data_IF_316475282599
#
_entry.id   IF_316475282599
#
_cell.length_a   1.000
_cell.length_b   1.000
_cell.length_c   1.000
_cell.angle_alpha   90.00
_cell.angle_beta   90.00
_cell.angle_gamma   90.00
#
_symmetry.space_group_name_H-M   'P 1'
#
loop_
_entity.id
_entity.type
_entity.pdbx_description
1 polymer ?
#
# COMPACT_ATOMS: atom_id res chain seq x y z
N UNK A 1 0.09 18.59 33.81
CA UNK A 1 -1.30 18.52 33.50
C UNK A 1 -1.08 19.67 32.25
N UNK A 2 -0.88 20.88 32.27
CA UNK A 2 -0.58 21.54 31.20
C UNK A 2 0.11 20.98 30.06
N UNK A 3 1.62 20.45 30.39
CA UNK A 3 2.24 20.11 29.10
C UNK A 3 1.33 19.17 28.46
N UNK A 4 0.74 17.94 28.87
CA UNK A 4 -0.11 17.14 28.34
C UNK A 4 -1.23 17.39 27.55
N UNK A 5 -1.90 18.74 27.75
CA UNK A 5 -2.84 19.56 27.14
C UNK A 5 -2.17 20.29 26.11
N UNK A 6 -1.25 20.88 25.97
CA UNK A 6 -0.67 21.62 24.84
C UNK A 6 -0.01 20.01 23.75
N UNK A 7 0.26 18.88 24.17
CA UNK A 7 0.68 17.71 23.54
C UNK A 7 -0.43 17.64 22.93
N UNK A 8 -1.58 17.64 23.15
CA UNK A 8 -2.85 17.13 22.50
C UNK A 8 -3.50 18.17 21.37
N UNK A 9 -3.31 19.49 21.60
CA UNK A 9 -3.90 20.57 21.09
C UNK A 9 -2.64 20.72 19.76
N UNK A 10 -1.61 20.68 20.44
CA UNK A 10 -0.56 20.30 18.82
C UNK A 10 -1.27 19.76 17.90
N UNK A 11 -1.28 17.67 18.62
CA UNK A 11 -1.35 16.76 17.75
C UNK A 11 -2.98 17.15 16.80
N UNK A 12 -3.93 17.68 17.97
CA UNK A 12 -5.30 18.38 16.63
C UNK A 12 -4.90 19.16 15.58
N UNK A 13 -3.84 20.41 15.99
CA UNK A 13 -3.90 21.38 14.99
C UNK A 13 -3.14 20.86 13.72
N UNK A 14 -2.07 20.13 14.00
CA UNK A 14 -1.43 19.10 12.79
C UNK A 14 -2.54 18.38 11.90
N UNK A 15 -3.36 17.61 12.42
CA UNK A 15 -3.81 16.95 12.20
C UNK A 15 -5.34 17.88 11.39
N UNK A 16 -5.66 18.56 11.92
CA UNK A 16 -6.44 19.95 10.85
C UNK A 16 -5.52 20.40 9.54
N UNK A 17 -4.44 20.47 9.83
CA UNK A 17 -3.80 21.42 8.79
C UNK A 17 -3.40 20.32 7.45
N UNK A 18 -3.04 18.83 7.87
CA UNK A 18 -3.19 17.54 6.95
C UNK A 18 -4.77 17.65 6.24
N UNK A 19 -5.70 17.44 6.94
CA UNK A 19 -7.13 17.53 6.66
C UNK A 19 -6.99 19.10 5.30
N UNK A 20 -6.90 20.31 6.14
CA UNK A 20 -7.12 21.36 4.98
C UNK A 20 -6.46 20.77 3.56
N UNK A 21 -5.06 20.48 4.12
CA UNK A 21 -4.18 20.17 2.96
C UNK A 21 -4.72 19.29 1.43
N UNK A 22 -5.50 17.97 2.03
CA UNK A 22 -6.05 17.16 1.40
C UNK A 22 -7.53 17.11 0.94
N UNK A 23 -8.02 18.18 1.89
CA UNK A 23 -8.86 18.78 1.08
C UNK A 23 -9.26 19.70 -0.24
N UNK A 24 -8.30 20.80 -0.20
CA UNK A 24 -7.71 21.05 -1.24
C UNK A 24 -6.93 20.50 -2.15
N UNK A 25 -6.48 19.56 -2.19
CA UNK A 25 -6.57 18.82 -3.30
C UNK A 25 -7.37 17.80 -3.54
N UNK A 26 -8.21 17.53 -3.00
CA UNK A 26 -9.37 16.65 -3.30
C UNK A 26 -10.66 17.71 -4.12
N UNK A 27 -9.96 19.09 -4.34
CA UNK A 27 -11.27 19.68 -5.23
C UNK A 27 -10.59 19.45 -6.58
N UNK A 28 -9.78 18.79 -7.25
CA UNK A 28 -9.24 18.24 -8.66
C UNK A 28 -10.15 16.81 -8.36
N UNK A 29 -10.76 16.45 -7.45
CA UNK A 29 -11.26 15.24 -7.73
C UNK A 29 -12.42 15.25 -8.40
N UNK A 30 -12.48 14.40 -9.61
CA UNK A 30 -14.00 14.20 -10.71
C UNK A 30 -14.44 12.71 -10.77
N UNK A 31 -15.78 12.38 -11.12
CA UNK A 31 -16.18 11.56 -11.18
C UNK A 31 -15.94 11.81 -12.72
N UNK A 32 -15.87 9.92 -13.22
CA UNK A 32 -15.55 9.58 -14.39
C UNK A 32 -15.38 8.15 -14.87
N UNK A 33 -15.61 7.84 -16.47
CA UNK A 33 -15.33 6.32 -16.55
C UNK A 33 -16.72 5.54 -15.51
N UNK A 34 -16.32 4.82 -14.70
CA UNK A 34 -17.22 3.87 -14.06
C UNK A 34 -18.01 4.50 -12.99
N UNK A 35 -17.68 5.98 -12.65
CA UNK A 35 -18.67 6.76 -11.76
C UNK A 35 -19.83 7.13 -12.08
N UNK A 36 -19.83 7.03 -13.53
CA UNK A 36 -21.10 7.47 -14.46
C UNK A 36 -22.04 6.33 -14.54
N UNK A 37 -21.27 5.12 -14.59
CA UNK A 37 -22.24 4.17 -14.69
C UNK A 37 -22.88 3.93 -13.13
N UNK A 38 -21.87 4.12 -12.08
CA UNK A 38 -23.08 4.04 -10.73
C UNK A 38 -23.98 5.28 -10.48
N UNK A 39 -23.29 6.17 -10.80
CA UNK A 39 -24.73 7.34 -10.76
C UNK A 39 -26.01 6.90 -11.53
N UNK A 40 -26.00 6.42 -12.95
CA UNK A 40 -27.16 5.78 -13.61
C UNK A 40 -27.41 4.65 -12.52
N UNK A 41 -26.75 3.82 -11.88
CA UNK A 41 -27.39 2.35 -11.82
C UNK A 41 -28.85 2.52 -11.24
N UNK A 42 -29.24 3.22 -10.22
CA UNK A 42 -30.56 3.16 -9.82
C UNK A 42 -32.03 3.47 -11.11
N UNK A 43 -31.71 4.42 -11.65
CA UNK A 43 -32.58 4.19 -12.88
C UNK A 43 -32.49 3.11 -14.05
N UNK A 44 -30.85 2.50 -14.31
CA UNK A 44 -30.92 1.72 -15.23
C UNK A 44 -31.71 0.31 -14.68
N UNK A 45 -31.34 0.09 -13.36
CA UNK A 45 -31.98 -1.55 -12.98
C UNK A 45 -32.98 -1.01 -11.18
N UNK A 46 -33.55 -0.10 -11.81
CA UNK A 46 -35.09 0.33 -10.55
C UNK A 46 -34.98 0.23 -9.34
N UNK A 47 -33.54 -0.55 -8.88
CA UNK A 47 -33.37 -0.35 -7.31
C UNK A 47 -31.85 -0.87 -6.88
N UNK A 48 -31.33 0.18 -6.05
CA UNK A 48 -29.87 -0.50 -5.29
C UNK A 48 -29.60 -1.73 -5.30
N UNK A 49 -31.19 -2.53 -4.87
CA UNK A 49 -31.00 -3.80 -4.85
C UNK A 49 -30.90 -4.93 -6.13
N UNK A 50 -31.21 -4.01 -7.30
CA UNK A 50 -31.15 -5.09 -8.33
C UNK A 50 -30.22 -4.88 -8.96
N UNK A 51 -29.89 -3.59 -9.07
CA UNK A 51 -28.09 -3.13 -9.63
C UNK A 51 -27.18 -3.75 -8.55
N UNK A 52 -27.16 -4.68 -7.14
CA UNK A 52 -26.40 -5.63 -6.43
C UNK A 52 -26.19 -6.72 -6.95
N UNK A 53 -27.48 -7.27 -7.44
CA UNK A 53 -27.95 -8.55 -7.46
C UNK A 53 -26.99 -8.86 -9.07
N UNK A 54 -27.41 -7.89 -9.96
CA UNK A 54 -26.68 -7.63 -11.30
C UNK A 54 -25.33 -7.51 -11.42
N UNK A 55 -24.92 -6.35 -10.68
CA UNK A 55 -23.27 -6.45 -10.56
C UNK A 55 -22.89 -7.44 -10.72
N UNK A 56 -23.18 -8.27 -8.56
CA UNK A 56 -22.18 -9.36 -8.06
C UNK A 56 -22.09 -10.47 -9.08
N UNK A 57 -23.45 -11.14 -10.06
CA UNK A 57 -23.65 -11.87 -11.26
C UNK A 57 -22.78 -11.70 -12.45
N UNK A 58 -22.94 -10.76 -13.10
CA UNK A 58 -22.23 -9.79 -13.92
C UNK A 58 -21.09 -9.29 -13.83
N UNK A 59 -20.33 -8.67 -13.04
CA UNK A 59 -19.26 -7.84 -13.09
C UNK A 59 -18.71 -7.95 -11.74
N UNK A 60 -18.46 -7.79 -10.65
CA UNK A 60 -17.61 -8.31 -9.42
C UNK A 60 -18.44 -8.31 -8.35
N UNK A 61 -17.18 -9.40 -7.65
CA UNK A 61 -17.56 -9.78 -6.13
C UNK A 61 -17.55 -8.41 -5.15
N UNK A 62 -17.47 -7.00 -5.70
CA UNK A 62 -17.17 -5.92 -5.02
C UNK A 62 -18.72 -5.61 -4.57
N UNK A 63 -19.32 -6.12 -3.48
CA UNK A 63 -20.84 -5.99 -3.40
C UNK A 63 -20.74 -4.75 -2.39
N UNK A 64 -19.85 -4.28 -1.84
CA UNK A 64 -19.81 -2.74 -0.94
C UNK A 64 -19.57 -1.47 -2.03
N UNK A 65 -19.22 -1.68 -3.42
CA UNK A 65 -19.96 -0.69 -4.56
C UNK A 65 -21.00 -0.15 -4.22
N UNK A 66 -22.32 -0.95 -3.63
CA UNK A 66 -23.68 -0.54 -3.13
C UNK A 66 -23.57 1.10 -2.36
N UNK A 67 -22.78 1.11 -1.66
CA UNK A 67 -22.20 2.09 -0.65
C UNK A 67 -21.93 3.48 -1.98
N UNK A 68 -21.06 2.85 -2.94
CA UNK A 68 -21.07 4.10 -3.27
C UNK A 68 -21.60 4.83 -4.36
N UNK A 69 -22.92 3.78 -5.00
CA UNK A 69 -23.99 4.91 -5.72
C UNK A 69 -24.85 5.86 -4.90
N UNK A 70 -24.97 5.89 -3.53
CA UNK A 70 -25.57 6.75 -2.77
C UNK A 70 -24.66 8.03 -2.39
N UNK A 71 -23.26 7.45 -2.55
CA UNK A 71 -22.48 9.01 -2.65
C UNK A 71 -21.73 9.03 -3.85
N UNK A 72 -21.80 8.99 -5.03
CA UNK A 72 -22.36 9.43 -6.43
C UNK A 72 -23.28 10.50 -6.73
N UNK A 73 -23.98 10.58 -5.98
CA UNK A 73 -24.85 11.01 -6.44
C UNK A 73 -25.56 12.64 -5.62
N UNK A 74 -24.52 12.14 -4.21
CA UNK A 74 -24.34 13.63 -3.39
C UNK A 74 -23.72 14.69 -3.85
N UNK A 75 -23.67 15.40 -3.54
CA UNK A 75 -22.67 17.05 -3.84
C UNK A 75 -21.58 16.07 -3.98
N UNK A 76 -20.68 16.87 -4.96
CA UNK A 76 -19.27 15.91 -5.26
C UNK A 76 -18.48 16.91 -4.40
N UNK A 77 -18.55 17.87 -3.16
CA UNK A 77 -18.25 18.51 -1.98
C UNK A 77 -17.86 17.37 -1.13
N UNK A 78 -18.96 16.65 -1.11
CA UNK A 78 -19.17 15.56 0.18
C UNK A 78 -18.09 14.51 0.14
N UNK A 79 -18.26 14.41 -1.22
CA UNK A 79 -17.66 13.14 -1.57
C UNK A 79 -16.03 13.54 -1.38
N UNK A 80 -15.55 14.50 -1.90
CA UNK A 80 -14.27 15.38 -1.67
C UNK A 80 -13.60 15.35 0.24
N UNK A 81 -15.01 15.83 0.82
CA UNK A 81 -14.08 16.11 2.18
C UNK A 81 -14.28 14.95 3.15
N UNK A 82 -15.19 13.83 2.64
CA UNK A 82 -14.97 12.20 2.99
C UNK A 82 -13.72 11.56 2.78
N UNK A 83 -13.22 11.78 1.34
CA UNK A 83 -11.73 11.37 0.58
C UNK A 83 -10.83 11.92 1.51
N UNK A 84 -11.00 13.50 1.78
CA UNK A 84 -10.30 13.98 2.93
C UNK A 84 -9.56 13.40 3.96
N UNK A 85 -10.44 13.59 4.76
CA UNK A 85 -10.97 12.82 6.10
C UNK A 85 -10.38 11.23 5.63
N UNK A 86 -10.65 10.60 5.41
CA UNK A 86 -9.79 9.04 4.92
C UNK A 86 -8.21 9.25 4.57
N UNK A 87 -7.90 10.26 3.61
CA UNK A 87 -6.40 10.19 3.83
C UNK A 87 -5.69 10.70 5.15
N UNK A 88 -6.24 11.66 5.61
CA UNK A 88 -5.72 12.34 7.01
C UNK A 88 -6.18 10.91 8.31
N UNK A 89 -6.96 10.09 7.66
CA UNK A 89 -7.04 8.91 8.47
C UNK A 89 -6.04 7.99 8.69
N UNK A 90 -5.48 7.84 6.98
CA UNK A 90 -4.35 6.91 6.66
C UNK A 90 -3.28 7.25 7.10
N UNK A 91 -2.88 8.78 7.25
CA UNK A 91 -1.23 9.58 7.25
C UNK A 91 -1.70 9.14 9.07
N UNK A 92 -2.71 9.20 10.07
CA UNK A 92 -2.62 8.84 11.21
C UNK A 92 -2.80 7.28 11.51
N UNK A 93 -3.28 6.64 10.99
CA UNK A 93 -3.01 4.80 10.95
C UNK A 93 -1.68 4.58 10.92
N UNK A 94 -1.11 4.94 9.82
CA UNK A 94 0.42 5.10 9.68
C UNK A 94 1.29 5.65 10.56
N UNK A 95 1.59 6.70 10.99
CA UNK A 95 1.72 7.30 12.40
C UNK A 95 1.54 6.33 13.73
N UNK A 96 0.66 5.64 13.71
CA UNK A 96 -0.42 4.45 14.86
C UNK A 96 0.68 3.31 14.36
N UNK A 97 0.73 2.87 13.25
CA UNK A 97 1.41 1.50 13.17
C UNK A 97 3.37 2.13 13.32
N UNK A 98 3.58 3.03 12.70
CA UNK A 98 4.66 3.51 13.08
C UNK A 98 5.15 3.72 14.93
N UNK A 99 4.17 3.94 15.89
CA UNK A 99 4.78 4.10 17.18
C UNK A 99 4.86 2.46 17.68
N UNK A 100 3.91 1.83 16.99
CA UNK A 100 3.52 0.34 17.91
C UNK A 100 4.93 -0.75 17.36
N UNK A 101 5.14 -0.48 15.99
CA UNK A 101 6.66 -0.98 15.52
C UNK A 101 7.74 -0.82 15.83
N UNK A 102 8.02 0.90 15.56
CA UNK A 102 9.05 1.83 15.15
C UNK A 102 9.97 2.18 16.72
N UNK A 103 9.13 2.81 17.76
CA UNK A 103 9.83 3.49 18.39
C UNK A 103 9.93 2.98 20.16
N UNK A 104 10.72 3.00 20.57
CA UNK A 104 10.68 2.48 22.42
C UNK A 104 9.70 3.11 23.11
N UNK A 105 9.11 2.50 23.79
CA UNK A 105 7.91 2.67 24.61
C UNK A 105 8.29 3.99 25.30
N UNK A 106 9.55 4.41 25.55
CA UNK A 106 8.96 6.01 26.64
C UNK A 106 9.95 7.62 25.70
N UNK A 107 9.69 7.04 24.11
CA UNK A 107 9.52 7.90 22.79
C UNK A 107 8.16 7.37 21.87
N UNK A 108 7.34 8.89 22.32
CA UNK A 108 5.92 8.66 21.76
C UNK A 108 6.35 9.71 20.44
N UNK A 109 5.67 9.41 19.16
CA UNK A 109 6.53 10.45 18.40
C UNK A 109 6.21 11.50 18.06
N UNK A 110 6.67 12.50 17.96
CA UNK A 110 6.90 13.79 17.74
C UNK A 110 6.23 14.30 16.04
N UNK A 111 6.28 15.05 15.31
CA UNK A 111 5.97 15.73 14.17
C UNK A 111 6.45 15.24 12.87
N UNK A 112 7.88 14.53 12.90
CA UNK A 112 8.23 13.64 12.12
C UNK A 112 7.55 12.87 11.13
N UNK A 113 6.85 11.79 12.07
CA UNK A 113 5.87 10.79 11.72
C UNK A 113 4.93 10.92 10.66
N UNK A 114 4.13 12.22 10.79
CA UNK A 114 2.90 12.83 10.42
C UNK A 114 3.90 13.61 9.34
N UNK A 115 4.49 14.08 9.28
CA UNK A 115 4.99 15.43 7.86
C UNK A 115 5.31 13.80 6.79
N UNK A 116 6.00 12.76 7.56
CA UNK A 116 6.73 11.40 6.35
C UNK A 116 4.82 10.86 6.14
N UNK A 117 4.08 10.83 7.19
CA UNK A 117 2.62 9.34 6.51
C UNK A 117 2.42 10.79 5.05
N UNK A 118 2.51 12.07 5.86
CA UNK A 118 1.38 13.04 4.73
C UNK A 118 2.30 13.53 3.26
N UNK A 119 3.56 12.84 3.22
CA UNK A 119 4.61 12.78 2.08
C UNK A 119 4.44 11.77 1.36
N UNK A 120 4.67 10.32 2.31
CA UNK A 120 4.06 9.33 1.44
C UNK A 120 3.02 9.51 0.74
N UNK A 121 2.19 9.59 1.13
CA UNK A 121 0.59 9.84 0.79
C UNK A 121 0.37 10.63 -0.53
N UNK A 122 1.54 10.90 -1.31
CA UNK A 122 1.61 12.31 -1.96
C UNK A 122 2.60 12.22 -3.61
N UNK A 123 2.96 11.40 -3.40
CA UNK A 123 4.70 10.93 -4.28
C UNK A 123 4.26 10.02 -5.57
N UNK A 124 3.73 9.09 -5.54
CA UNK A 124 3.18 8.62 -6.99
C UNK A 124 2.23 8.96 -8.06
N UNK A 125 2.62 10.37 -8.65
CA UNK A 125 2.05 11.01 -9.44
C UNK A 125 0.80 10.44 -10.34
N UNK A 126 1.31 9.34 -10.77
CA UNK A 126 0.53 8.59 -12.07
C UNK A 126 -0.58 7.59 -11.23
N UNK A 127 -0.04 7.05 -9.69
CA UNK A 127 -1.05 6.89 -9.30
C UNK A 127 -2.47 7.66 -8.77
N UNK A 128 -1.88 9.19 -8.33
CA UNK A 128 -2.64 9.90 -8.02
C UNK A 128 -3.94 10.38 -8.37
N UNK A 129 -3.63 10.81 -9.84
CA UNK A 129 -4.62 11.33 -10.77
C UNK A 129 -5.87 9.39 -10.82
N UNK A 130 -4.81 8.21 -11.02
CA UNK A 130 -5.94 7.22 -11.36
C UNK A 130 -6.30 6.50 -10.28
N UNK A 131 -5.61 6.84 -9.07
CA UNK A 131 -6.04 6.15 -7.54
C UNK A 131 -6.73 7.40 -6.59
N UNK A 132 -6.17 8.04 -6.35
CA UNK A 132 -6.73 8.78 -5.20
C UNK A 132 -7.76 10.22 -5.82
N UNK A 133 -7.86 10.66 -7.18
CA UNK A 133 -8.67 11.64 -7.34
C UNK A 133 -9.57 11.32 -8.85
N UNK A 134 -9.84 9.68 -8.29
CA UNK A 134 -10.73 9.65 -9.29
C UNK A 134 -11.95 8.43 -8.61
N UNK A 135 -13.50 8.89 -8.07
CA UNK A 135 -13.84 8.54 -6.97
C UNK A 135 -13.83 7.20 -6.93
N UNK A 136 -14.66 6.20 -8.12
CA UNK A 136 -14.69 4.65 -7.27
C UNK A 136 -13.30 4.05 -7.26
N UNK A 137 -12.00 4.69 -8.24
CA UNK A 137 -10.48 3.77 -7.23
C UNK A 137 -10.21 4.31 -6.20
N UNK A 138 -10.82 5.86 -5.36
CA UNK A 138 -9.99 6.07 -4.22
C UNK A 138 -11.26 5.32 -3.04
N UNK A 139 -12.68 5.02 -3.37
CA UNK A 139 -12.67 4.26 -2.61
C UNK A 139 -12.58 2.51 -2.49
N UNK A 140 -12.03 2.11 -3.70
CA UNK A 140 -11.52 0.35 -4.17
C UNK A 140 -9.95 0.52 -3.63
N UNK A 141 -9.04 1.72 -3.80
CA UNK A 141 -7.60 1.61 -3.12
C UNK A 141 -7.28 2.00 -1.72
N UNK A 142 -7.80 3.46 -1.68
CA UNK A 142 -7.58 4.43 -0.71
C UNK A 142 -8.53 4.02 0.56
N UNK A 143 -9.61 3.89 0.48
CA UNK A 143 -10.75 3.63 1.36
C UNK A 143 -10.27 1.87 2.11
N UNK A 144 -10.16 1.21 1.30
CA UNK A 144 -9.84 0.01 1.34
C UNK A 144 -8.69 -0.08 1.90
N UNK A 145 -7.47 0.46 1.57
CA UNK A 145 -6.47 0.39 2.66
C UNK A 145 -6.30 1.30 3.89
N UNK A 146 -7.20 2.22 3.91
CA UNK A 146 -7.39 2.68 5.57
C UNK A 146 -7.87 2.15 6.21
N UNK A 147 -8.71 1.42 5.92
CA UNK A 147 -9.60 0.38 6.56
C UNK A 147 -8.35 -0.97 6.86
N UNK A 148 -8.00 -1.52 5.74
CA UNK A 148 -6.57 -2.14 6.27
C UNK A 148 -5.93 -2.13 7.30
N UNK A 149 -5.24 -0.83 6.71
CA UNK A 149 -4.15 -0.04 8.24
C UNK A 149 -4.71 -0.48 9.42
N UNK A 150 -6.07 0.38 9.68
CA UNK A 150 -6.50 0.77 11.03
C UNK A 150 -6.65 -0.85 11.31
N UNK A 151 -7.40 -1.65 11.00
CA UNK A 151 -7.34 -3.03 11.15
C UNK A 151 -5.98 -3.73 11.89
N UNK A 152 -5.02 -3.74 11.06
CA UNK A 152 -4.07 -3.72 11.38
C UNK A 152 -3.29 -3.37 12.70
N UNK A 153 -3.34 -2.16 12.88
CA UNK A 153 -3.19 -1.19 13.88
C UNK A 153 -3.52 -1.65 14.99
N UNK A 154 -5.24 -2.20 15.52
CA UNK A 154 -6.12 -2.54 16.72
C UNK A 154 -5.05 -3.67 17.01
N UNK A 155 -4.92 -4.62 16.10
CA UNK A 155 -4.41 -6.30 16.47
C UNK A 155 -2.80 -5.96 16.87
N UNK A 156 -1.98 -5.41 16.21
CA UNK A 156 -1.02 -4.44 16.50
C UNK A 156 -0.75 -4.10 17.64
N UNK A 157 -2.05 -3.60 18.53
CA UNK A 157 -1.96 -2.98 20.06
C UNK A 157 -1.69 -4.29 21.12
N UNK A 158 -2.94 -5.07 20.60
CA UNK A 158 -3.61 -6.69 21.27
C UNK A 158 -1.81 -6.87 21.48
N UNK A 159 -0.82 -7.18 20.14
CA UNK A 159 -0.02 -7.84 19.89
C UNK A 159 1.67 -7.23 20.71
N UNK A 160 1.67 -6.50 21.12
CA UNK A 160 2.09 -5.23 22.09
C UNK A 160 1.68 -5.32 23.63
N UNK A 161 0.56 -6.68 23.54
CA UNK A 161 0.24 -6.59 25.17
C UNK A 161 -0.94 -5.15 26.00
N UNK A 162 -0.74 -4.21 24.92
CA UNK A 162 -2.05 -2.76 25.12
C UNK A 162 -3.49 -3.49 25.45
N UNK A 163 -4.12 -3.25 26.20
CA UNK A 163 -5.64 -3.26 26.53
C UNK A 163 -6.17 -2.26 25.22
N UNK A 164 -7.27 -3.50 24.62
CA UNK A 164 -8.08 -2.93 23.32
C UNK A 164 -8.92 -3.23 23.82
N UNK A 165 -9.85 -1.99 23.57
CA UNK A 165 -11.14 -2.13 24.28
C UNK A 165 -12.33 -2.82 23.28
N UNK A 166 -13.70 -3.73 23.66
CA UNK A 166 -14.49 -3.99 22.63
C UNK A 166 -14.71 -3.22 21.28
N UNK A 167 -15.32 -1.76 21.17
CA UNK A 167 -15.34 -0.99 20.85
C UNK A 167 -14.37 -0.74 19.51
N UNK A 168 -12.88 -0.99 19.72
CA UNK A 168 -12.12 -0.95 19.13
C UNK A 168 -12.29 -1.84 17.91
N UNK A 169 -12.02 -3.53 18.70
CA UNK A 169 -12.10 -4.54 17.96
C UNK A 169 -13.90 -4.61 16.73
N UNK A 170 -14.88 -4.28 17.58
CA UNK A 170 -15.87 -4.09 16.39
C UNK A 170 -15.50 -3.07 15.18
N UNK A 171 -14.94 -1.74 15.96
CA UNK A 171 -14.40 -0.46 14.45
C UNK A 171 -13.66 -1.57 14.00
N UNK A 172 -12.03 -2.30 13.78
CA UNK A 172 -11.51 -3.34 13.33
C UNK A 172 -12.21 -4.53 12.42
N UNK A 173 -13.23 -5.14 12.94
CA UNK A 173 -14.23 -5.77 12.06
C UNK A 173 -14.76 -5.21 11.09
N UNK A 174 -15.93 -4.06 11.13
CA UNK A 174 -15.89 -3.43 10.23
C UNK A 174 -14.99 -2.83 9.30
N UNK A 175 -13.75 -2.26 9.44
CA UNK A 175 -12.63 -2.25 9.04
C UNK A 175 -12.34 -3.28 7.39
N UNK A 176 -12.26 -4.38 8.32
CA UNK A 176 -11.65 -5.82 8.24
C UNK A 176 -13.02 -6.30 6.61
N UNK A 177 -14.18 -6.10 6.72
CA UNK A 177 -15.17 -6.35 5.83
C UNK A 177 -15.14 -5.45 5.20
N UNK A 178 -14.55 -4.08 4.76
CA UNK A 178 -14.68 -3.00 4.37
C UNK A 178 -13.30 -3.19 3.00
N UNK A 179 -12.31 -3.52 3.77
CA UNK A 179 -11.20 -4.06 3.14
C UNK A 179 -11.41 -5.04 2.38
N UNK A 180 -11.72 -6.31 2.58
CA UNK A 180 -11.55 -7.49 2.17
C UNK A 180 -12.81 -8.03 0.89
N UNK A 181 -13.76 -6.33 0.77
CA UNK A 181 -14.52 -6.72 -0.80
C UNK A 181 -13.74 -6.17 -1.95
N UNK A 182 -12.61 -5.67 -1.54
CA UNK A 182 -11.90 -5.37 -2.66
C UNK A 182 -10.54 -6.47 -2.84
N UNK A 183 -10.19 -6.82 -4.22
CA UNK A 183 -9.61 -7.62 -4.20
C UNK A 183 -7.77 -7.49 -3.51
N UNK A 184 -7.67 -6.24 -3.97
CA UNK A 184 -6.25 -5.76 -3.31
C UNK A 184 -5.99 -5.59 -1.99
N UNK A 185 -6.73 -4.68 -1.23
CA UNK A 185 -6.71 -4.75 -0.10
C UNK A 185 -7.13 -5.84 0.98
N UNK A 186 -8.13 -6.68 0.37
CA UNK A 186 -8.58 -8.00 0.75
C UNK A 186 -7.09 -9.32 1.14
N UNK A 187 -6.44 -9.10 0.03
CA UNK A 187 -5.12 -9.87 -0.42
C UNK A 187 -3.97 -9.41 0.75
N UNK A 188 -3.70 -7.82 0.78
CA UNK A 188 -2.89 -6.93 1.66
C UNK A 188 -3.72 -7.10 3.14
N UNK A 189 -4.67 -7.20 3.65
CA UNK A 189 -4.93 -7.63 4.57
C UNK A 189 -5.03 -8.81 5.21
N UNK A 190 -5.33 -10.00 4.74
CA UNK A 190 -4.95 -11.34 4.49
C UNK A 190 -3.78 -11.57 4.73
N UNK A 191 -2.67 -11.02 4.06
CA UNK A 191 -1.17 -11.10 4.05
C UNK A 191 -0.60 -10.68 5.73
N UNK A 192 -0.90 -9.41 6.20
CA UNK A 192 -0.64 -8.85 7.50
C UNK A 192 -1.57 -9.46 8.56
N UNK A 193 -2.56 -9.87 8.39
CA UNK A 193 -2.80 -11.09 9.30
C UNK A 193 -2.45 -12.51 9.66
N UNK A 194 -2.10 -13.00 8.55
CA UNK A 194 -1.19 -14.05 8.64
C UNK A 194 0.10 -13.91 8.84
N UNK A 195 0.70 -12.46 8.75
CA UNK A 195 1.87 -12.36 9.30
C UNK A 195 1.75 -12.37 10.95
N UNK A 196 0.92 -11.36 11.38
CA UNK A 196 0.66 -11.15 12.58
C UNK A 196 0.57 -12.65 13.41
N UNK A 197 -0.54 -13.24 12.85
CA UNK A 197 -0.44 -14.80 13.33
C UNK A 197 0.79 -15.72 14.19
N UNK A 198 1.87 -15.63 12.78
CA UNK A 198 2.80 -16.22 12.49
C UNK A 198 3.56 -15.67 13.40
N UNK A 199 4.00 -14.04 13.70
CA UNK A 199 4.37 -13.27 15.13
C UNK A 199 4.20 -13.67 16.31
N UNK A 200 2.85 -13.77 16.89
CA UNK A 200 2.23 -14.38 17.75
C UNK A 200 2.20 -15.57 17.64
N UNK A 201 2.20 -16.40 17.29
CA UNK A 201 3.25 -18.08 17.53
C UNK A 201 4.19 -18.06 17.59
N UNK A 202 5.45 -17.40 16.76
CA UNK A 202 6.54 -17.63 16.77
C UNK A 202 7.06 -16.81 18.40
N UNK A 203 6.38 -15.49 18.67
CA UNK A 203 6.80 -14.71 19.75
C UNK A 203 6.22 -15.73 21.06
N UNK A 204 5.22 -16.54 20.83
CA UNK A 204 4.60 -17.48 22.08
C UNK A 204 3.71 -16.79 22.52
N UNK A 205 2.91 -15.27 22.18
CA UNK A 205 2.17 -14.85 22.88
C UNK A 205 0.59 -15.42 22.37
N UNK A 206 -0.32 -15.41 23.66
CA UNK A 206 -1.90 -15.50 23.61
C UNK A 206 -2.37 -14.47 22.20
N UNK A 207 -3.54 -15.69 21.49
CA UNK A 207 -4.17 -15.03 20.68
C UNK A 207 -5.21 -14.47 20.85
N UNK A 208 -5.89 -13.06 20.94
CA UNK A 208 -6.87 -12.52 21.25
C UNK A 208 -7.89 -13.27 20.79
N UNK A 209 -9.03 -13.85 21.55
CA UNK A 209 -10.43 -14.29 20.06
C UNK A 209 -10.93 -13.63 19.23
N UNK A 210 -10.88 -11.77 19.49
CA UNK A 210 -11.41 -11.27 18.65
C UNK A 210 -10.50 -11.01 17.11
N UNK A 211 -9.29 -11.62 17.21
CA UNK A 211 -8.49 -11.43 16.27
C UNK A 211 -9.01 -12.88 15.22
N UNK A 212 -9.17 -14.17 16.03
CA UNK A 212 -9.69 -15.29 15.32
C UNK A 212 -11.40 -14.71 14.45
N UNK A 213 -12.12 -14.20 14.97
CA UNK A 213 -13.49 -13.05 14.35
C UNK A 213 -12.93 -12.46 12.76
N UNK A 214 -11.68 -11.45 13.39
CA UNK A 214 -11.55 -10.82 12.10
C UNK A 214 -10.72 -11.31 11.14
N UNK A 215 -10.14 -12.42 11.56
CA UNK A 215 -9.54 -13.38 10.37
C UNK A 215 -10.83 -14.33 10.00
N UNK A 216 -11.47 -14.80 10.52
CA UNK A 216 -12.60 -15.53 9.97
C UNK A 216 -13.28 -14.47 9.19
N UNK A 217 -13.83 -13.27 9.88
CA UNK A 217 -14.14 -12.50 8.54
C UNK A 217 -13.63 -11.88 7.74
N UNK A 218 -12.34 -11.71 7.21
CA UNK A 218 -11.59 -11.33 6.25
C UNK A 218 -11.40 -12.23 5.12
N UNK A 219 -11.24 -13.65 5.92
CA UNK A 219 -11.38 -15.27 4.87
C UNK A 219 -12.52 -15.18 3.99
N UNK A 220 -13.61 -15.06 4.62
CA UNK A 220 -15.10 -15.67 4.44
C UNK A 220 -15.52 -14.33 3.62
N UNK A 221 -14.93 -13.25 3.50
CA UNK A 221 -15.32 -11.57 2.54
C UNK A 221 -14.31 -12.21 1.19
N UNK A 222 -13.01 -12.27 1.86
CA UNK A 222 -12.29 -13.00 0.61
C UNK A 222 -13.14 -14.01 -0.41
N UNK A 223 -13.68 -15.21 0.47
CA UNK A 223 -13.99 -16.08 -0.26
C UNK A 223 -15.22 -16.04 -1.20
N UNK A 224 -16.21 -15.31 -0.81
CA UNK A 224 -17.48 -14.70 -1.05
C UNK A 224 -16.72 -13.72 -2.33
N UNK A 225 -15.94 -12.78 -2.22
CA UNK A 225 -15.18 -11.57 -3.65
C UNK A 225 -15.28 -12.91 -4.53
N UNK A 226 -14.24 -13.80 -4.42
CA UNK A 226 -13.43 -14.65 -5.56
C UNK A 226 -14.70 -15.82 -5.64
N UNK A 227 -15.42 -15.60 -5.25
CA UNK A 227 -16.69 -16.79 -5.85
C UNK A 227 -17.57 -16.12 -6.55
N UNK A 228 -17.56 -14.79 -6.84
CA UNK A 228 -18.46 -13.93 -7.17
C UNK A 228 -18.44 -14.60 -8.68
N UNK A 229 -19.86 -15.01 -9.24
CA UNK A 229 -19.89 -15.06 -11.04
C UNK A 229 -19.57 -14.05 -11.79
N UNK A 230 -19.58 -12.67 -11.36
CA UNK A 230 -19.36 -11.63 -12.30
C UNK A 230 -18.24 -11.59 -12.42
N UNK A 231 -17.33 -11.64 -11.30
CA UNK A 231 -15.56 -11.87 -11.68
C UNK A 231 -15.49 -12.89 -12.88
N UNK A 232 -16.10 -13.84 -12.89
CA UNK A 232 -15.78 -14.45 -14.23
C UNK A 232 -15.72 -14.36 -15.60
N UNK A 233 -17.17 -13.55 -15.54
CA UNK A 233 -17.60 -13.01 -16.45
C UNK A 233 -16.88 -11.48 -16.94
N UNK A 234 -16.36 -10.67 -16.00
CA UNK A 234 -15.40 -9.68 -15.97
C UNK A 234 -14.20 -10.09 -16.36
N UNK A 235 -14.00 -11.22 -16.12
CA UNK A 235 -12.21 -11.67 -16.11
C UNK A 235 -12.36 -12.10 -17.61
N UNK A 236 -13.05 -12.99 -17.83
CA UNK A 236 -13.36 -13.11 -19.71
C UNK A 236 -13.27 -11.47 -20.36
N UNK A 237 -14.24 -11.09 -20.09
CA UNK A 237 -14.39 -9.99 -21.05
C UNK A 237 -12.76 -8.75 -21.30
N UNK A 238 -12.14 -8.50 -19.92
CA UNK A 238 -10.94 -8.23 -19.60
C UNK A 238 -10.01 -9.18 -20.35
N UNK A 239 -9.89 -10.59 -20.29
CA UNK A 239 -8.83 -11.02 -21.04
C UNK A 239 -9.39 -11.35 -22.79
N UNK A 240 -10.19 -10.97 -23.26
CA UNK A 240 -10.29 -10.90 -24.87
C UNK A 240 -9.47 -9.34 -24.91
N UNK A 241 -9.96 -9.00 -24.67
CA UNK A 241 -9.39 -7.03 -24.74
C UNK A 241 -8.04 -6.56 -23.99
N UNK A 242 -7.92 -6.88 -23.20
CA UNK A 242 -6.54 -6.68 -22.98
C UNK A 242 -5.59 -7.88 -22.61
N UNK A 243 -6.28 -9.07 -22.43
CA UNK A 243 -4.95 -9.87 -22.42
C UNK A 243 -5.32 -11.42 -23.02
N UNK A 244 -5.45 -11.53 -24.44
CA UNK A 244 -6.06 -12.79 -24.68
C UNK A 244 -5.23 -14.27 -24.68
N UNK A 245 -3.96 -14.55 -24.26
CA UNK A 245 -3.50 -15.34 -24.05
C UNK A 245 -3.77 -16.04 -22.64
N UNK A 246 -4.38 -15.14 -21.72
CA UNK A 246 -4.34 -15.51 -20.03
C UNK A 246 -4.93 -16.57 -19.53
N UNK A 247 -5.73 -17.09 -20.37
CA UNK A 247 -6.81 -18.17 -20.61
C UNK A 247 -5.95 -19.17 -20.84
N UNK A 248 -4.78 -19.34 -21.99
CA UNK A 248 -3.94 -20.38 -21.84
C UNK A 248 -2.85 -20.67 -20.83
N UNK A 249 -2.49 -19.68 -19.68
CA UNK A 249 -1.61 -20.37 -18.98
C UNK A 249 -1.95 -20.99 -17.72
N UNK A 250 -1.02 -21.69 -17.29
CA UNK A 250 -0.94 -22.60 -16.31
C UNK A 250 -0.64 -22.05 -14.72
N UNK A 251 -0.85 -22.27 -13.53
CA UNK A 251 -0.62 -21.77 -12.62
C UNK A 251 0.68 -21.29 -12.23
N UNK A 252 1.99 -21.97 -12.87
CA UNK A 252 3.45 -21.49 -12.71
C UNK A 252 3.35 -20.28 -13.37
N UNK A 253 2.74 -20.48 -14.83
CA UNK A 253 3.09 -19.16 -15.79
C UNK A 253 2.08 -18.10 -14.85
N UNK A 254 0.94 -18.02 -14.41
CA UNK A 254 0.36 -17.13 -13.80
C UNK A 254 0.97 -16.32 -12.61
N UNK A 255 2.12 -17.44 -11.86
CA UNK A 255 2.80 -16.68 -11.04
C UNK A 255 4.33 -16.22 -11.11
N UNK A 256 5.07 -16.34 -12.14
CA UNK A 256 5.74 -16.24 -12.79
C UNK A 256 5.50 -14.92 -13.42
N UNK A 257 3.94 -14.50 -14.30
CA UNK A 257 3.57 -13.40 -14.45
C UNK A 257 3.69 -12.27 -13.56
N UNK A 258 2.52 -12.92 -12.41
CA UNK A 258 2.53 -11.64 -11.35
C UNK A 258 4.03 -11.63 -10.57
N UNK A 259 5.18 -11.89 -10.63
CA UNK A 259 6.19 -11.51 -10.06
C UNK A 259 7.42 -10.63 -11.02
N UNK A 260 6.81 -10.91 -12.76
CA UNK A 260 7.72 -10.38 -13.39
C UNK A 260 7.43 -9.20 -13.63
N UNK A 261 5.41 -8.64 -13.44
CA UNK A 261 4.84 -7.03 -13.28
C UNK A 261 5.39 -6.80 -11.95
N UNK A 262 5.34 -7.54 -10.94
CA UNK A 262 5.27 -6.96 -9.45
C UNK A 262 7.08 -6.41 -9.31
N UNK A 263 7.61 -6.75 -10.07
CA UNK A 263 9.41 -6.22 -9.81
C UNK A 263 9.13 -5.50 -11.19
N UNK A 264 8.59 -5.55 -12.23
CA UNK A 264 9.02 -4.23 -13.11
C UNK A 264 8.65 -2.98 -11.85
N UNK A 265 7.40 -3.14 -11.13
CA UNK A 265 6.54 -2.71 -10.82
C UNK A 265 7.46 -1.37 -9.82
N UNK A 266 8.71 -2.70 -8.96
CA UNK A 266 9.57 -2.38 -8.05
C UNK A 266 10.85 -2.04 -8.17
N UNK A 267 11.06 -2.21 -10.02
CA UNK A 267 12.22 -1.49 -10.51
C UNK A 267 11.70 -0.08 -11.60
N UNK A 268 10.56 0.26 -11.47
CA UNK A 268 10.26 1.15 -12.41
C UNK A 268 9.86 2.09 -11.43
N UNK A 269 8.08 2.37 -11.58
CA UNK A 269 7.17 3.69 -10.74
C UNK A 269 7.76 3.48 -8.99
N UNK A 270 8.10 2.13 -8.74
CA UNK A 270 8.60 2.45 -7.47
C UNK A 270 10.01 2.39 -6.98
N UNK A 271 10.80 2.38 -7.94
CA UNK A 271 12.60 2.05 -7.67
C UNK A 271 13.11 2.80 -7.01
N UNK A 272 12.48 4.30 -7.24
CA UNK A 272 13.06 5.62 -6.33
C UNK A 272 12.58 5.49 -4.84
N UNK A 273 11.61 4.60 -4.45
CA UNK A 273 11.45 4.73 -3.02
C UNK A 273 12.02 3.46 -1.95
N UNK A 274 11.98 2.35 -3.16
CA UNK A 274 12.80 1.00 -2.60
C UNK A 274 14.49 1.74 -2.32
N UNK A 275 15.07 2.85 -3.74
CA UNK A 275 16.41 3.21 -3.48
C UNK A 275 16.75 3.97 -2.06
N UNK A 276 16.09 5.06 -1.78
CA UNK A 276 15.90 5.44 -0.77
C UNK A 276 16.04 4.92 0.79
N UNK A 277 14.88 3.56 0.34
CA UNK A 277 14.81 2.68 1.51
C UNK A 277 16.19 2.05 1.68
N UNK A 278 16.56 1.42 0.88
CA UNK A 278 18.16 0.37 0.56
C UNK A 278 19.41 1.53 1.17
N UNK A 279 19.45 2.72 0.72
CA UNK A 279 20.56 3.50 1.09
C UNK A 279 20.51 3.82 2.82
N UNK A 280 19.28 4.44 2.66
CA UNK A 280 18.78 4.52 4.38
C UNK A 280 19.37 3.41 5.72
N UNK A 281 18.78 2.47 5.06
CA UNK A 281 19.14 0.91 5.83
C UNK A 281 20.92 0.68 5.70
N UNK A 282 21.38 0.81 4.50
CA UNK A 282 22.65 0.70 4.55
C UNK A 282 23.53 1.85 5.25
N UNK A 283 23.24 2.95 4.75
CA UNK A 283 23.74 4.35 5.70
C UNK A 283 23.52 3.72 7.12
N UNK A 284 22.74 3.43 7.96
CA UNK A 284 22.01 3.00 9.33
C UNK A 284 23.31 1.65 9.36
N UNK A 285 23.57 1.03 8.96
CA UNK A 285 24.28 -0.89 9.13
C UNK A 285 25.71 0.12 9.09
N UNK A 286 26.14 0.81 8.25
CA UNK A 286 27.99 1.41 8.01
C UNK A 286 28.09 2.28 9.67
N UNK A 287 26.91 3.47 10.27
CA UNK A 287 26.85 4.15 11.25
C UNK A 287 27.50 2.98 12.53
N UNK A 288 26.21 2.14 12.58
CA UNK A 288 26.34 1.11 13.51
C UNK A 288 27.77 -0.01 13.55
N UNK A 289 28.52 0.41 12.44
CA UNK A 289 30.06 -0.49 11.99
C UNK A 289 29.32 -2.08 12.05
N UNK A 290 28.35 -2.38 11.30
CA UNK A 290 28.35 -3.83 10.75
C UNK A 290 28.47 -4.35 9.57
N UNK A 291 29.74 -4.05 9.08
CA UNK A 291 29.90 -4.01 8.02
C UNK A 291 29.96 -4.89 6.87
N UNK A 292 29.20 -6.28 7.39
CA UNK A 292 29.04 -7.37 6.62
C UNK A 292 27.73 -7.09 5.77
N UNK A 293 26.93 -6.75 6.75
CA UNK A 293 25.35 -6.42 6.32
C UNK A 293 25.47 -5.09 5.48
N UNK A 294 26.17 -3.89 5.81
CA UNK A 294 26.60 -2.81 4.96
C UNK A 294 26.93 -2.87 3.56
N UNK A 295 27.93 -4.20 3.42
CA UNK A 295 28.77 -4.44 2.11
C UNK A 295 27.39 -5.08 1.02
N UNK A 296 26.56 -5.83 2.12
CA UNK A 296 25.16 -6.56 1.38
C UNK A 296 24.06 -5.31 0.80
N UNK A 297 24.37 -4.21 1.99
CA UNK A 297 23.24 -3.04 1.74
C UNK A 297 23.88 -1.99 0.60
N UNK A 298 25.35 -1.89 0.63
CA UNK A 298 25.76 -0.98 -0.77
C UNK A 298 25.32 -1.76 -1.82
N UNK A 299 25.48 -3.33 -1.56
CA UNK A 299 24.96 -4.22 -3.17
C UNK A 299 23.77 -3.56 -3.94
N UNK A 300 22.63 -4.00 -2.64
CA UNK A 300 21.17 -4.19 -2.83
C UNK A 300 21.05 -2.03 -3.16
N UNK A 301 21.90 -1.25 -2.55
CA UNK A 301 21.09 0.47 -3.01
C UNK A 301 22.19 0.33 -4.25
N UNK A 302 23.02 -0.32 -4.67
CA UNK A 302 23.63 0.47 -5.98
C UNK A 302 22.39 -0.22 -6.96
N UNK A 303 22.09 -1.30 -6.92
CA UNK A 303 21.08 -2.35 -7.72
C UNK A 303 19.98 -1.48 -7.87
N UNK A 304 19.29 -0.73 -6.78
CA UNK A 304 18.54 0.05 -7.12
C UNK A 304 18.26 1.66 -7.55
N UNK A 305 19.72 1.83 -6.83
CA UNK A 305 19.89 2.97 -7.81
C UNK A 305 19.83 2.90 -9.57
N UNK A 306 20.54 1.98 -9.84
CA UNK A 306 20.31 1.58 -11.33
C UNK A 306 19.21 1.31 -12.17
N UNK A 307 18.28 0.97 -11.10
CA UNK A 307 16.77 0.35 -11.27
C UNK A 307 16.05 1.96 -11.34
N UNK A 308 16.66 3.39 -10.62
CA UNK A 308 15.91 4.09 -10.34
C UNK A 308 16.42 5.42 -11.47
N UNK A 309 17.22 4.92 -11.78
CA UNK A 309 18.26 5.63 -13.13
C UNK A 309 17.59 5.15 -15.04
N UNK A 310 16.86 4.07 -14.46
CA UNK A 310 16.60 3.50 -15.94
C UNK A 310 15.35 5.28 -16.75
N UNK A 311 14.14 5.87 -16.22
CA UNK A 311 13.46 6.92 -16.48
C UNK A 311 14.63 7.95 -16.89
N UNK A 312 16.09 8.09 -16.61
CA UNK A 312 16.85 9.07 -16.82
C UNK A 312 18.03 9.29 -17.65
N UNK A 313 18.48 7.58 -17.97
CA UNK A 313 19.75 7.43 -18.35
C UNK A 313 19.37 6.34 -19.14
N UNK A 314 19.41 6.67 -20.37
CA UNK A 314 18.64 5.81 -21.66
C UNK A 314 19.50 4.42 -22.26
N UNK A 315 21.04 4.39 -21.42
CA UNK A 315 22.16 3.71 -21.47
C UNK A 315 21.21 2.13 -20.32
N UNK A 316 19.98 2.58 -19.79
CA UNK A 316 20.26 1.50 -18.42
C UNK A 316 18.90 1.13 -18.83
N UNK A 317 17.92 1.86 -19.25
CA UNK A 317 16.62 1.25 -20.31
C UNK A 317 16.54 -0.02 -20.31
N UNK A 318 17.73 -0.75 -20.88
CA UNK A 318 17.63 -1.99 -21.59
C UNK A 318 17.64 -3.11 -20.63
N UNK A 319 18.43 -2.52 -19.48
CA UNK A 319 18.86 -3.26 -18.36
C UNK A 319 17.61 -3.94 -17.52
N UNK A 320 16.62 -2.81 -17.80
CA UNK A 320 15.59 -2.63 -16.59
C UNK A 320 14.34 -3.18 -17.67
N UNK A 321 14.32 -3.35 -19.30
CA UNK A 321 13.06 -3.57 -19.65
C UNK A 321 12.50 -5.07 -19.36
N UNK A 322 11.77 -5.39 -18.42
CA UNK A 322 10.80 -6.35 -18.54
C UNK A 322 9.91 -6.18 -19.47
N UNK A 323 10.02 -6.92 -20.45
CA UNK A 323 9.67 -7.56 -21.73
C UNK A 323 8.39 -7.90 -21.49
N UNK A 324 7.38 -6.84 -21.94
CA UNK A 324 5.71 -6.62 -22.24
C UNK A 324 5.29 -8.50 -22.17
N UNK A 325 3.86 -8.52 -21.42
CA UNK A 325 3.97 -9.93 -20.89
C UNK A 325 3.91 -11.13 -21.99
N UNK A 326 3.33 -10.41 -23.67
CA UNK A 326 3.84 -11.67 -24.66
C UNK A 326 5.30 -12.11 -24.82
N UNK A 327 6.17 -11.21 -24.45
CA UNK A 327 7.83 -12.16 -24.80
C UNK A 327 8.33 -13.16 -23.92
N UNK A 328 7.29 -13.24 -22.52
CA UNK A 328 8.17 -14.11 -21.19
C UNK A 328 7.90 -15.57 -21.70
N UNK A 329 7.26 -15.84 -22.53
CA UNK A 329 7.27 -17.36 -23.32
C UNK A 329 7.99 -17.33 -25.11
N UNK A 330 8.21 -15.96 -25.81
CA UNK A 330 8.50 -15.95 -26.66
C UNK A 330 10.17 -15.13 -27.02
N UNK A 331 10.79 -15.02 -25.90
CA UNK A 331 11.93 -14.66 -26.22
C UNK A 331 12.70 -13.42 -24.88
N UNK A 332 12.94 -14.59 -24.24
CA UNK A 332 14.67 -14.52 -23.57
C UNK A 332 14.38 -14.47 -22.56
N UNK A 333 16.27 -15.09 -22.07
CA UNK A 333 16.48 -15.46 -20.58
C UNK A 333 16.40 -14.38 -19.93
N UNK A 334 16.77 -12.99 -20.44
CA UNK A 334 16.48 -11.63 -19.97
C UNK A 334 16.03 -11.13 -19.14
N UNK A 335 14.29 -11.49 -18.92
CA UNK A 335 13.47 -11.15 -18.51
C UNK A 335 13.29 -12.21 -17.29
N UNK A 336 13.21 -13.48 -17.49
CA UNK A 336 13.46 -14.22 -16.29
C UNK A 336 14.64 -14.06 -15.08
N UNK A 337 15.95 -13.65 -16.07
CA UNK A 337 16.90 -13.08 -15.10
C UNK A 337 16.83 -11.73 -14.43
N UNK A 338 16.48 -10.88 -14.86
CA UNK A 338 16.09 -9.54 -14.32
C UNK A 338 14.96 -9.87 -13.17
N UNK A 339 13.83 -10.79 -13.06
CA UNK A 339 13.20 -11.08 -12.47
C UNK A 339 13.66 -11.94 -11.25
N UNK A 340 15.10 -12.86 -11.31
CA UNK A 340 15.56 -13.66 -10.40
C UNK A 340 16.29 -12.57 -9.92
N UNK A 341 16.96 -11.01 -10.51
CA UNK A 341 17.86 -10.56 -9.35
C UNK A 341 16.99 -9.51 -8.77
N UNK A 342 15.85 -9.26 -9.35
CA UNK A 342 14.85 -8.44 -9.09
C UNK A 342 14.46 -9.14 -7.55
N UNK A 343 14.16 -10.37 -7.37
CA UNK A 343 13.49 -11.28 -6.29
C UNK A 343 14.88 -10.88 -5.09
N UNK A 344 15.86 -11.69 -5.57
CA UNK A 344 17.50 -11.65 -4.79
C UNK A 344 17.51 -10.25 -4.12
N UNK A 345 17.50 -9.37 -5.04
CA UNK A 345 17.48 -7.75 -4.23
C UNK A 345 16.56 -7.53 -3.27
N UNK A 346 15.44 -8.06 -3.66
CA UNK A 346 13.96 -7.70 -2.65
C UNK A 346 14.46 -8.63 -1.47
N UNK A 347 14.81 -10.00 -1.60
CA UNK A 347 14.47 -10.86 -0.71
C UNK A 347 16.05 -10.63 0.30
N UNK A 348 17.02 -10.25 0.25
CA UNK A 348 17.94 -9.36 0.49
C UNK A 348 18.11 -7.78 1.61
N UNK A 349 17.15 -7.37 0.81
CA UNK A 349 16.37 -6.18 1.54
C UNK A 349 15.40 -6.62 2.64
N UNK A 350 14.74 -7.50 2.21
CA UNK A 350 13.79 -8.54 3.71
C UNK A 350 14.92 -9.14 4.52
N UNK A 351 15.96 -9.72 4.26
CA UNK A 351 16.74 -10.02 5.50
C UNK A 351 17.65 -9.53 6.14
N UNK A 352 17.79 -7.96 5.31
CA UNK A 352 18.58 -6.81 6.38
C UNK A 352 17.50 -6.58 6.98
N UNK A 353 16.80 -5.47 6.63
CA UNK A 353 15.79 -5.37 7.58
C UNK A 353 15.39 -6.67 8.72
N UNK A 354 15.33 -7.84 8.57
CA UNK A 354 15.43 -8.94 9.50
C UNK A 354 16.55 -8.68 10.40
N UNK A 355 17.66 -8.76 9.59
CA UNK A 355 19.07 -8.45 10.53
C UNK A 355 19.36 -7.89 11.41
N UNK A 356 18.34 -6.08 11.10
CA UNK A 356 18.54 -4.94 11.79
C UNK A 356 18.30 -5.04 13.42
N UNK A 357 19.11 -4.70 14.00
CA UNK A 357 19.90 -5.07 15.69
C UNK A 357 20.14 -6.75 15.83
N UNK A 358 20.12 -6.76 17.26
CA UNK A 358 20.45 -7.81 17.85
C UNK A 358 19.48 -8.71 18.00
N UNK A 359 18.39 -8.51 17.52
CA UNK A 359 17.30 -9.41 17.68
C UNK A 359 16.48 -9.39 16.13
N UNK A 360 15.95 -10.46 15.86
CA UNK A 360 15.31 -10.08 14.05
C UNK A 360 14.37 -9.22 14.40
N UNK A 361 13.89 -8.56 13.21
CA UNK A 361 12.80 -7.71 13.26
C UNK A 361 11.57 -8.32 12.40
N UNK A 362 10.95 -9.41 12.67
CA UNK A 362 10.28 -10.01 11.97
C UNK A 362 8.78 -9.22 11.49
N UNK A 363 8.43 -8.32 12.22
CA UNK A 363 7.55 -7.20 11.46
C UNK A 363 7.81 -6.36 10.63
N UNK A 364 9.05 -6.51 9.99
CA UNK A 364 9.71 -5.83 8.76
C UNK A 364 9.84 -6.80 7.96
N UNK A 365 10.22 -7.75 8.02
CA UNK A 365 10.30 -8.74 7.21
C UNK A 365 9.27 -9.26 6.78
N UNK A 366 7.78 -9.45 7.80
CA UNK A 366 6.66 -9.58 7.33
C UNK A 366 5.88 -8.59 6.22
N UNK A 367 6.40 -7.51 6.62
CA UNK A 367 5.59 -6.31 5.81
C UNK A 367 6.41 -6.24 4.31
N UNK A 368 7.51 -6.68 4.48
CA UNK A 368 7.90 -6.57 3.00
C UNK A 368 7.65 -8.13 2.56
N UNK A 369 7.47 -9.06 3.25
CA UNK A 369 6.35 -10.35 2.01
C UNK A 369 4.98 -10.06 1.56
N UNK A 370 4.45 -8.93 3.03
CA UNK A 370 3.24 -8.25 2.03
C UNK A 370 3.17 -7.13 0.82
N UNK A 371 4.09 -7.01 0.49
CA UNK A 371 4.42 -6.00 -0.55
C UNK A 371 4.28 -6.97 -1.51
N UNK A 372 5.33 -7.91 -1.34
CA UNK A 372 5.77 -9.01 -2.79
C UNK A 372 3.78 -9.49 -2.80
N UNK A 373 3.82 -9.95 -1.96
CA UNK A 373 1.68 -10.61 -1.55
C UNK A 373 1.06 -9.70 -2.78
N UNK A 374 1.03 -8.65 -2.65
CA UNK A 374 0.29 -7.49 -2.97
C UNK A 374 0.47 -7.33 -4.54
N UNK A 375 1.70 -7.69 -5.22
CA UNK A 375 2.47 -7.44 -6.00
C UNK A 375 1.98 -8.68 -7.07
N UNK A 376 2.02 -10.07 -6.77
CA UNK A 376 1.92 -11.69 -7.02
C UNK A 376 0.47 -11.37 -7.55
N UNK A 377 -0.26 -11.01 -6.53
CA UNK A 377 -1.37 -11.10 -7.01
C UNK A 377 -2.60 -10.49 -8.70
N UNK A 378 -1.24 -9.37 -8.69
CA UNK A 378 -1.74 -8.93 -10.13
C UNK A 378 -1.67 -10.18 -11.33
N UNK A 379 -1.08 -11.23 -11.12
CA UNK A 379 -0.84 -12.47 -11.73
C UNK A 379 -1.59 -13.24 -12.05
N UNK A 380 -2.60 -13.33 -10.67
CA UNK A 380 -3.99 -13.57 -10.94
C UNK A 380 -5.33 -13.77 -11.33
N UNK A 381 -5.24 -12.34 -11.52
CA UNK A 381 -6.03 -11.07 -12.24
C UNK A 381 -6.29 -10.29 -12.99
N UNK A 382 -6.77 -10.75 -14.49
CA UNK A 382 -7.03 -9.95 -15.69
C UNK A 382 -7.43 -8.16 -15.30
N UNK A 383 -8.13 -8.44 -14.27
CA UNK A 383 -8.84 -6.77 -13.98
C UNK A 383 -7.35 -6.09 -13.26
N UNK A 384 -6.42 -6.56 -12.42
CA UNK A 384 -5.83 -6.10 -11.36
C UNK A 384 -5.02 -5.46 -12.60
N UNK A 385 -4.42 -6.42 -13.84
CA UNK A 385 -3.23 -5.65 -14.58
C UNK A 385 -4.17 -4.59 -15.48
N UNK A 386 -5.45 -5.09 -16.15
CA UNK A 386 -5.90 -3.40 -16.80
C UNK A 386 -6.27 -2.56 -15.91
N UNK A 387 -6.19 -2.85 -14.62
CA UNK A 387 -5.92 -1.36 -13.28
C UNK A 387 -4.15 -0.40 -13.87
N UNK A 388 -3.42 -1.05 -14.17
CA UNK A 388 -2.44 -0.37 -14.81
C UNK A 388 -2.01 -0.06 -13.35
N UNK A 389 -1.01 0.93 -13.05
CA UNK A 389 -0.32 1.47 -11.58
C UNK A 389 -1.38 1.54 -10.48
N UNK A 390 -2.50 1.73 -10.40
CA UNK A 390 -3.66 1.71 -9.43
C UNK A 390 -3.38 0.90 -8.42
N UNK A 391 -3.21 -0.55 -8.94
CA UNK A 391 -2.47 -1.44 -7.59
C UNK A 391 -1.38 -1.23 -6.95
N UNK A 392 -0.31 -0.33 -7.59
CA UNK A 392 1.25 -0.12 -7.33
C UNK A 392 0.99 1.14 -6.22
N UNK A 393 0.03 1.51 -5.52
CA UNK A 393 -0.53 2.67 -4.42
C UNK A 393 -0.83 1.56 -3.19
N UNK A 394 -0.82 0.60 -3.20
CA UNK A 394 -1.11 -0.21 -1.81
C UNK A 394 0.51 -0.56 -1.47
N UNK A 395 0.90 -0.89 -2.31
CA UNK A 395 2.52 -1.35 -2.62
C UNK A 395 4.05 -0.02 -1.81
N UNK A 396 3.23 0.97 -2.07
CA UNK A 396 3.82 2.03 -2.20
C UNK A 396 3.35 2.45 -0.62
N UNK A 397 2.48 2.55 0.12
CA UNK A 397 2.44 2.91 1.33
C UNK A 397 2.92 2.43 2.36
N UNK A 398 3.19 0.83 2.11
CA UNK A 398 3.89 -0.14 2.75
C UNK A 398 5.04 0.14 2.87
N UNK A 399 6.08 0.32 1.79
CA UNK A 399 7.38 0.67 1.54
C UNK A 399 7.53 1.81 2.33
N UNK A 400 6.50 2.73 1.98
CA UNK A 400 7.18 4.07 2.91
C UNK A 400 7.18 3.70 4.52
N UNK A 401 6.23 2.73 5.32
CA UNK A 401 6.47 3.04 6.09
C UNK A 401 7.55 1.48 6.72
N UNK A 402 8.37 0.99 5.51
CA UNK A 402 9.65 0.47 5.82
C UNK A 402 10.39 1.54 6.47
N UNK A 403 10.29 2.03 5.28
CA UNK A 403 11.41 3.25 5.01
C UNK A 403 11.68 4.39 6.48
N UNK A 404 10.37 5.05 6.87
CA UNK A 404 10.27 5.51 8.10
C UNK A 404 10.76 4.88 9.75
N UNK A 405 10.29 3.09 9.61
CA UNK A 405 10.97 2.46 10.65
C UNK A 405 12.23 2.04 10.62
N UNK A 406 12.83 2.50 9.12
CA UNK A 406 14.40 2.65 9.50
C UNK A 406 15.32 3.78 9.64
N UNK A 407 14.75 4.49 9.72
CA UNK A 407 14.54 6.19 9.55
C UNK A 407 14.60 6.16 11.35
N UNK A 408 13.91 6.41 11.97
CA UNK A 408 13.80 6.04 13.46
C UNK A 408 14.22 5.15 14.10
N UNK A 409 14.35 3.93 13.96
CA UNK A 409 15.27 2.91 14.81
C UNK A 409 16.51 3.21 14.92
N UNK A 410 17.22 3.95 13.59
CA UNK A 410 18.44 4.48 13.47
C UNK A 410 18.44 5.60 14.52
N UNK A 411 17.74 6.28 14.13
CA UNK A 411 17.79 7.70 15.27
C UNK A 411 17.68 7.42 16.94
N UNK A 412 17.07 6.30 17.60
CA UNK A 412 17.21 6.16 18.93
C UNK A 412 17.98 5.42 19.14
N UNK A 413 18.55 4.50 18.22
CA UNK A 413 20.13 3.38 18.69
C UNK A 413 21.40 4.23 18.15
N UNK A 414 21.49 4.89 17.84
CA UNK A 414 22.48 5.57 16.57
C UNK A 414 23.29 7.04 17.34
N UNK A 415 22.21 8.12 18.42
CA UNK A 415 22.48 9.23 18.45
C UNK A 415 22.64 9.77 17.39
N UNK A 416 21.96 10.12 16.47
CA UNK A 416 21.91 10.76 15.00
C UNK A 416 21.43 12.63 15.64
N UNK A 417 22.08 13.38 15.01
CA UNK A 417 21.58 14.56 15.41
C UNK A 417 19.97 14.98 14.82
N UNK A 418 19.27 15.57 15.92
CA UNK A 418 17.91 15.45 15.65
C UNK A 418 17.24 16.20 13.75
N UNK A 419 17.87 16.91 13.63
CA UNK A 419 17.63 17.54 12.00
C UNK A 419 18.06 15.93 10.58
N UNK A 420 18.53 15.30 11.22
CA UNK A 420 19.22 13.79 10.34
C UNK A 420 17.79 13.05 10.32
N UNK A 421 16.69 13.73 11.19
CA UNK A 421 15.23 12.88 11.02
C UNK A 421 14.39 13.81 10.36
N UNK A 422 14.44 14.95 10.47
CA UNK A 422 14.12 16.33 9.36
C UNK A 422 13.80 15.90 7.99
N UNK A 423 15.23 15.45 7.65
CA UNK A 423 15.93 15.93 5.98
C UNK A 423 15.26 14.67 5.39
N UNK A 424 15.03 13.26 6.12
CA UNK A 424 14.37 12.20 4.72
C UNK A 424 12.92 12.93 4.86
N UNK A 425 12.39 13.23 5.51
CA UNK A 425 10.79 13.62 6.32
C UNK A 425 10.72 14.91 4.95
N UNK A 426 11.45 15.84 5.07
CA UNK A 426 11.42 17.25 3.94
C UNK A 426 11.57 16.60 2.81
N UNK A 427 12.50 15.67 2.36
CA UNK A 427 12.91 15.50 0.72
C UNK A 427 11.74 14.63 0.22
N UNK A 428 10.77 13.67 0.73
CA UNK A 428 10.01 13.22 0.51
C UNK A 428 8.59 13.88 0.63
N UNK A 429 8.84 14.84 1.09
CA UNK A 429 7.16 15.93 1.50
C UNK A 429 7.36 16.88 0.20
N UNK A 430 8.75 16.81 0.40
CA UNK A 430 8.96 18.25 -0.81
C UNK A 430 8.71 17.33 -2.51
N UNK A 431 9.21 16.83 -2.36
CA UNK A 431 9.56 15.82 -3.93
C UNK A 431 7.75 15.28 -4.03
N UNK A 432 7.14 14.82 -2.71
CA UNK A 432 5.28 14.57 -3.10
C UNK A 432 4.79 15.92 -3.59
N UNK A 433 4.63 17.25 -2.82
CA UNK A 433 4.61 18.46 -2.97
C UNK A 433 4.79 18.77 -4.46
N UNK A 434 6.29 18.66 -4.89
CA UNK A 434 6.90 19.02 -6.30
C UNK A 434 5.94 18.25 -7.63
N UNK A 435 5.64 16.69 -6.96
CA UNK A 435 4.45 15.40 -7.90
C UNK A 435 3.62 16.28 -7.82
N UNK A 436 2.92 16.75 -6.81
CA UNK A 436 1.84 17.25 -6.78
C UNK A 436 1.20 18.41 -7.74
N UNK A 437 2.58 19.33 -7.77
CA UNK A 437 2.47 20.72 -8.37
C UNK A 437 3.09 20.37 -9.62
N UNK A 438 3.32 19.72 -10.08
CA UNK A 438 4.05 19.19 -11.51
C UNK A 438 2.21 18.50 -12.29
N UNK A 439 2.07 17.39 -11.40
CA UNK A 439 0.66 17.08 -11.21
C UNK A 439 -0.76 18.13 -11.99
N UNK A 440 -0.56 19.39 -11.11
CA UNK A 440 -1.59 20.82 -11.04
C UNK A 440 -1.26 20.77 -12.15
N UNK A 441 -0.43 21.42 -13.14
CA UNK A 441 -0.11 22.18 -14.19
C UNK A 441 -0.06 20.92 -15.79
N UNK A 442 0.80 20.23 -15.51
CA UNK A 442 0.56 19.66 -16.67
C UNK A 442 -0.76 19.28 -16.83
N UNK A 443 -1.50 19.33 -17.65
CA UNK A 443 -2.72 19.03 -17.95
C UNK A 443 -2.30 17.79 -18.89
N UNK A 444 -2.72 16.34 -18.07
CA UNK A 444 -2.73 15.14 -18.93
C UNK A 444 -3.52 15.24 -20.00
N UNK A 445 -2.47 15.43 -21.20
CA UNK A 445 -2.57 15.22 -22.45
C UNK A 445 -3.37 13.47 -22.86
#
# INVERSE_FOLDING_TARGET
MIAQKQRIQTRVLLYAGIFVVFFVFNSCLVFRADDLRYMSAPEDYGSLWNWFVYYYLNWSGRALHLLYVPLTRMPVWIFRTLNALVLTGLAWCLERLAACFILPANEKPALPALTVAAGALTVCTSSLFNTVLWGCASLSFVWGLAACLFTVWVICRAFCGEAVSPFLWIAAALCACFAAYAEQPAATLLGCLLALLAAFLLSRRRIPLPFWAVLGLTAVNCAVNLAAPGNGVRSFAETISRWPDYGSYNLWQKLALGLTYGLDALTGPLARYVFILAGLLTLRLLLCRRWLPALMGILCTGYWMLASARDFVPAVEPLFAFVSGDNLYGGGNHALLLTWLGLFFWFLLCGLLLADGGQPDWAAGLMGLAVLANLVVMGFSPSLYASLERPFYVSNILINLLSLRQLFRGAVESRLPRWAFWLPSAVLTAYGLLTMYRAFIMPVA
#
